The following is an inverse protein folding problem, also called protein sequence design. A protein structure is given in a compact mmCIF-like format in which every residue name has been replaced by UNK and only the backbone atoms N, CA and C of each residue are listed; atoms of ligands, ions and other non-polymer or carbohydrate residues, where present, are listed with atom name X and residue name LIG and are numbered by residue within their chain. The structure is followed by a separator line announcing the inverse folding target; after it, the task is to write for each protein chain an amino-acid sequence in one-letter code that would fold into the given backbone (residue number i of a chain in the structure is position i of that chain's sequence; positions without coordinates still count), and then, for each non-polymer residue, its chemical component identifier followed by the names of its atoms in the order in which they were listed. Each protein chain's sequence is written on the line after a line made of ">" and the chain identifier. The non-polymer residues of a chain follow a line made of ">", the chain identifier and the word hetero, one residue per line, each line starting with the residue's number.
data_IF_342355308418
#
_entry.id   IF_342355308418
#
_cell.length_a   1.000
_cell.length_b   1.000
_cell.length_c   1.000
_cell.angle_alpha   90.00
_cell.angle_beta   90.00
_cell.angle_gamma   90.00
#
_symmetry.space_group_name_H-M   'P 1'
#
loop_
_entity.id
_entity.type
_entity.pdbx_description
1 polymer ?
#
# COMPACT_ATOMS: atom_id res chain seq x y z
N UNK A 1 9.16 -16.37 10.29
CA UNK A 1 9.74 -17.32 8.90
C UNK A 1 9.05 -16.93 7.72
N UNK A 2 8.91 -16.05 6.97
CA UNK A 2 8.65 -15.85 5.48
C UNK A 2 8.99 -14.42 4.91
N UNK A 3 10.08 -13.39 6.00
CA UNK A 3 10.07 -12.17 5.77
C UNK A 3 10.96 -11.41 4.19
N UNK A 4 11.49 -12.90 3.66
CA UNK A 4 12.32 -12.55 2.63
C UNK A 4 11.46 -13.12 1.05
N UNK A 5 10.19 -13.62 1.31
CA UNK A 5 9.39 -13.91 0.11
C UNK A 5 10.15 -15.10 -1.08
N UNK A 6 11.37 -15.46 -0.72
CA UNK A 6 12.46 -16.27 -1.39
C UNK A 6 12.61 -15.48 -2.28
N UNK A 7 13.01 -13.64 -2.22
CA UNK A 7 13.55 -13.06 -3.58
C UNK A 7 14.80 -12.65 -2.76
N UNK A 8 15.85 -11.90 -3.52
CA UNK A 8 16.81 -11.84 -2.63
C UNK A 8 16.73 -10.07 -2.41
N UNK A 9 17.49 -9.68 -1.18
CA UNK A 9 17.55 -8.37 -0.70
C UNK A 9 16.73 -7.31 -1.31
N UNK A 10 18.00 -7.00 -2.18
CA UNK A 10 17.68 -5.94 -3.48
C UNK A 10 16.46 -5.67 -3.81
N UNK A 11 15.60 -6.45 -3.93
CA UNK A 11 14.23 -6.91 -4.77
C UNK A 11 13.31 -5.67 -3.34
N UNK A 12 13.59 -5.38 -2.36
CA UNK A 12 12.63 -5.18 -1.29
C UNK A 12 13.38 -3.47 -1.16
N UNK A 13 14.27 -3.40 -1.72
CA UNK A 13 14.95 -1.84 -1.80
C UNK A 13 14.41 -1.01 -3.19
N UNK A 14 13.63 -2.04 -3.91
CA UNK A 14 12.95 -1.41 -5.21
C UNK A 14 11.54 -1.12 -5.06
N UNK A 15 11.30 -0.48 -5.89
CA UNK A 15 9.52 0.25 -6.16
C UNK A 15 8.50 -0.90 -5.94
N UNK A 16 9.10 -2.03 -6.63
CA UNK A 16 8.06 -3.25 -6.29
C UNK A 16 7.79 -3.70 -4.94
N UNK A 17 8.13 -3.37 -4.44
CA UNK A 17 8.13 -3.67 -2.54
C UNK A 17 7.66 -2.61 -2.05
N UNK A 18 7.76 -1.34 -2.19
CA UNK A 18 7.12 -0.06 -1.49
C UNK A 18 7.22 0.95 -2.53
N UNK A 19 6.36 2.18 -2.01
CA UNK A 19 6.45 3.96 -2.81
C UNK A 19 7.50 4.39 -2.12
N UNK A 20 8.55 4.30 -2.99
CA UNK A 20 9.76 4.43 -2.31
C UNK A 20 10.08 6.39 -1.75
N UNK A 21 9.76 7.29 -0.76
CA UNK A 21 10.15 8.19 -0.08
C UNK A 21 8.32 8.58 0.07
N UNK A 22 7.26 7.66 -0.18
CA UNK A 22 5.86 7.91 0.21
C UNK A 22 5.58 8.19 1.88
N UNK A 23 6.46 7.68 2.35
CA UNK A 23 6.29 7.55 4.05
C UNK A 23 6.57 8.96 4.68
N UNK A 24 7.78 9.31 4.01
CA UNK A 24 8.68 10.75 4.42
C UNK A 24 7.34 12.16 4.26
N UNK A 25 6.56 11.89 2.87
CA UNK A 25 6.29 12.60 2.39
C UNK A 25 4.98 12.54 3.26
N UNK A 26 4.26 11.48 3.38
CA UNK A 26 2.85 11.41 4.42
C UNK A 26 3.49 11.81 6.01
N UNK A 27 4.56 12.10 6.39
CA UNK A 27 4.76 12.17 7.74
C UNK A 27 4.91 13.95 8.17
N UNK A 28 5.38 14.03 6.82
CA UNK A 28 5.58 15.43 6.71
C UNK A 28 4.56 16.39 6.60
N UNK A 29 3.35 16.18 5.29
CA UNK A 29 2.08 16.27 5.55
C UNK A 29 1.26 16.01 6.74
N UNK A 30 1.25 14.90 7.00
CA UNK A 30 0.73 14.64 8.82
C UNK A 30 0.76 15.91 9.52
N UNK A 31 1.70 16.20 9.74
CA UNK A 31 2.81 17.68 10.63
C UNK A 31 2.46 19.08 10.07
N UNK A 32 1.86 18.73 8.83
CA UNK A 32 1.81 20.23 8.62
C UNK A 32 0.45 20.25 8.42
N UNK A 33 -0.79 19.90 8.40
CA UNK A 33 -1.82 19.24 8.17
C UNK A 33 -2.68 19.16 9.38
N UNK A 34 -1.58 19.11 10.71
CA UNK A 34 -2.24 18.38 11.96
C UNK A 34 -3.24 17.30 11.82
N UNK A 35 -2.79 16.43 11.22
CA UNK A 35 -3.92 15.53 10.88
C UNK A 35 -2.85 13.94 11.12
N UNK A 36 -4.34 12.99 11.74
CA UNK A 36 -3.29 11.76 11.77
C UNK A 36 -3.13 11.17 10.48
N UNK A 37 -1.74 10.05 10.34
CA UNK A 37 -1.32 8.83 9.36
C UNK A 37 -1.49 7.62 10.21
N UNK A 38 -1.54 7.07 9.22
CA UNK A 38 -1.50 5.41 9.00
C UNK A 38 -1.38 5.17 8.17
N UNK A 39 0.06 4.42 8.43
CA UNK A 39 1.19 3.71 7.25
C UNK A 39 1.02 2.03 7.66
N UNK A 40 1.55 1.42 6.66
CA UNK A 40 0.83 -0.11 6.60
C UNK A 40 1.92 -0.65 7.41
N UNK A 41 3.45 -0.41 7.01
CA UNK A 41 4.60 -1.09 7.97
C UNK A 41 5.07 -2.24 7.09
N UNK A 42 4.41 -2.62 6.28
CA UNK A 42 4.50 -3.69 5.91
C UNK A 42 4.91 -3.54 3.93
N UNK A 43 5.74 -4.57 3.54
CA UNK A 43 5.89 -4.99 1.63
C UNK A 43 5.15 -5.10 1.17
N UNK A 44 3.77 -4.35 0.10
CA UNK A 44 2.92 -4.80 -0.87
C UNK A 44 2.91 -5.96 -1.02
N UNK A 45 4.39 -6.78 -1.24
CA UNK A 45 4.80 -7.84 -1.57
C UNK A 45 3.95 -9.01 -0.86
N UNK A 46 4.25 -8.68 0.50
CA UNK A 46 3.31 -9.36 1.38
C UNK A 46 1.65 -9.53 1.10
N UNK A 47 1.32 -8.34 0.85
CA UNK A 47 -0.02 -8.51 0.69
C UNK A 47 -0.20 -6.98 0.69
N UNK A 48 -0.97 -6.48 -0.68
CA UNK A 48 -1.12 -5.37 -1.15
C UNK A 48 -2.46 -4.47 -0.41
N UNK A 49 -2.32 -3.64 0.45
CA UNK A 49 -3.22 -3.54 1.35
C UNK A 49 -3.89 -2.11 0.28
N UNK A 50 -3.57 -1.90 -0.90
CA UNK A 50 -4.56 -1.13 -1.98
C UNK A 50 -5.08 -1.62 -2.70
N UNK A 51 -5.62 -3.08 -2.75
CA UNK A 51 -6.52 -3.63 -3.07
C UNK A 51 -7.62 -4.31 -2.67
N UNK A 52 -8.59 -4.68 -3.18
CA UNK A 52 -9.74 -5.36 -2.88
C UNK A 52 -9.95 -6.87 -2.17
N UNK A 53 -10.01 -6.72 -1.19
CA UNK A 53 -10.21 -8.54 -0.54
C UNK A 53 -10.12 -9.51 -1.48
N UNK A 54 -11.10 -9.50 -2.72
CA UNK A 54 -11.29 -10.56 -3.46
C UNK A 54 -10.52 -10.25 -4.98
N UNK A 55 -9.60 -9.48 -4.77
CA UNK A 55 -8.61 -8.80 -6.10
C UNK A 55 -7.89 -10.19 -6.39
N UNK A 56 -7.81 -10.29 -7.51
CA UNK A 56 -6.78 -11.60 -7.69
C UNK A 56 -5.12 -11.12 -7.43
N UNK A 57 -4.98 -9.67 -7.64
CA UNK A 57 -3.64 -9.14 -7.97
C UNK A 57 -3.50 -9.06 -5.58
N UNK A 58 -4.29 -9.02 -4.93
CA UNK A 58 -4.42 -8.74 -2.97
C UNK A 58 -2.56 -9.56 -2.78
N UNK A 59 -2.65 -10.82 -3.05
CA UNK A 59 -1.15 -11.22 -3.35
C UNK A 59 -0.47 -11.44 -4.71
N UNK A 60 0.29 -10.64 -4.30
CA UNK A 60 0.51 -10.39 -6.22
C UNK A 60 1.68 -11.74 -6.14
N UNK A 61 1.54 -12.72 -7.24
CA UNK A 61 2.47 -14.01 -7.76
C UNK A 61 3.75 -13.03 -8.46
N UNK A 62 3.46 -12.29 -9.66
CA UNK A 62 4.50 -11.69 -10.66
C UNK A 62 4.10 -10.20 -10.41
N UNK A 63 5.57 -9.64 -10.38
CA UNK A 63 5.77 -8.33 -10.04
C UNK A 63 7.23 -7.69 -10.76
N UNK A 64 6.77 -7.16 -11.69
CA UNK A 64 7.89 -6.44 -13.23
C UNK A 64 8.90 -7.74 -13.63
N UNK A 65 7.75 -8.70 -13.85
CA UNK A 65 8.40 -10.29 -15.12
C UNK A 65 8.85 -10.99 -14.14
N UNK A 66 8.88 -10.91 -13.12
CA UNK A 66 9.90 -11.47 -12.19
C UNK A 66 8.66 -12.43 -10.86
N UNK A 67 8.55 -13.72 -11.08
CA UNK A 67 8.07 -14.59 -9.99
C UNK A 67 8.35 -14.08 -8.37
N UNK A 68 7.36 -14.33 -7.54
CA UNK A 68 7.63 -14.07 -6.30
C UNK A 68 7.68 -15.08 -5.74
N UNK A 69 8.58 -16.10 -5.39
CA UNK A 69 8.72 -17.80 -4.89
C UNK A 69 7.58 -18.07 -3.83
N UNK A 70 7.72 -16.82 -2.40
CA UNK A 70 6.75 -16.99 -1.61
C UNK A 70 5.75 -16.82 -1.83
N UNK A 71 4.82 -16.20 -3.09
CA UNK A 71 3.79 -15.88 -3.49
C UNK A 71 3.01 -17.24 -4.16
N UNK A 72 3.67 -17.83 -5.32
CA UNK A 72 3.51 -18.15 -5.98
C UNK A 72 2.47 -19.63 -5.84
N UNK A 73 3.04 -20.41 -5.00
CA UNK A 73 2.14 -21.73 -4.42
C UNK A 73 1.23 -21.12 -2.98
N UNK A 74 1.13 -19.91 -2.76
CA UNK A 74 0.57 -19.57 -1.02
C UNK A 74 -1.13 -19.80 -1.70
N UNK A 75 -1.71 -20.45 -0.75
CA UNK A 75 -3.11 -21.10 -0.99
C UNK A 75 -4.14 -19.89 -0.17
N UNK A 76 -5.46 -20.35 0.12
CA UNK A 76 -6.27 -19.59 0.44
C UNK A 76 -6.13 -19.31 2.37
N UNK A 77 -5.44 -20.79 2.80
CA UNK A 77 -5.53 -20.34 3.96
C UNK A 77 -3.79 -19.45 4.43
N UNK A 78 -3.18 -19.34 3.60
CA UNK A 78 -1.95 -18.31 3.42
C UNK A 78 -2.30 -17.30 3.51
N UNK A 79 -3.31 -17.03 2.25
CA UNK A 79 -3.88 -15.52 1.85
C UNK A 79 -4.82 -15.23 3.20
N UNK A 80 -5.49 -16.05 3.85
CA UNK A 80 -6.22 -16.07 5.38
C UNK A 80 -5.37 -15.15 6.15
N UNK A 81 -3.76 -15.94 6.57
CA UNK A 81 -3.23 -15.78 7.43
C UNK A 81 -2.51 -14.41 7.12
N UNK A 82 -2.59 -14.21 6.14
CA UNK A 82 -1.67 -12.34 5.97
C UNK A 82 -2.77 -11.00 5.88
N UNK A 83 -4.32 -11.72 5.22
CA UNK A 83 -5.44 -10.85 5.50
C UNK A 83 -5.45 -10.33 6.89
N UNK A 84 -5.39 -11.56 8.06
CA UNK A 84 -5.27 -11.18 9.66
C UNK A 84 -4.70 -10.52 10.16
N UNK A 85 -3.12 -10.70 9.51
CA UNK A 85 -2.08 -10.30 10.29
C UNK A 85 -1.58 -8.98 10.09
N UNK A 86 -2.25 -8.64 8.48
CA UNK A 86 -1.35 -7.61 8.03
C UNK A 86 -3.02 -6.84 7.26
N UNK A 87 -3.20 -6.86 6.65
CA UNK A 87 -4.21 -6.03 5.40
C UNK A 87 -5.54 -5.51 6.84
N UNK A 88 -5.98 -6.21 7.62
CA UNK A 88 -7.20 -6.10 8.26
C UNK A 88 -6.95 -5.51 9.46
N UNK A 89 -5.88 -5.25 10.42
CA UNK A 89 -5.40 -4.29 11.47
C UNK A 89 -4.90 -2.79 10.63
N UNK A 90 -4.38 -2.93 9.01
CA UNK A 90 -4.33 -1.54 8.72
C UNK A 90 -5.55 -0.59 8.36
N UNK A 91 -6.61 -1.97 7.69
CA UNK A 91 -7.59 -0.80 7.68
C UNK A 91 -8.80 -0.86 8.67
N UNK A 92 -8.56 -1.74 9.86
CA UNK A 92 -9.15 -1.09 10.74
C UNK A 92 -8.52 0.09 11.74
N UNK A 93 -7.34 0.11 11.34
CA UNK A 93 -6.42 1.81 12.13
C UNK A 93 -7.04 2.59 11.13
N UNK A 94 -7.50 2.31 9.98
CA UNK A 94 -7.88 3.70 8.83
C UNK A 94 -9.53 3.73 9.28
N UNK A 95 -10.44 3.21 9.80
CA UNK A 95 -11.80 2.97 10.19
C UNK A 95 -12.21 3.27 11.22
N UNK A 96 -10.82 3.16 12.56
CA UNK A 96 -10.80 3.88 13.75
C UNK A 96 -10.79 5.64 13.49
N UNK A 97 -9.43 5.58 12.71
CA UNK A 97 -9.64 7.37 12.89
C UNK A 97 -10.69 7.86 11.78
N UNK A 98 -11.04 7.37 11.19
CA UNK A 98 -12.64 8.05 10.10
C UNK A 98 -13.71 8.10 11.37
N UNK A 99 -14.01 6.96 12.23
CA UNK A 99 -15.05 6.76 13.36
C UNK A 99 -14.87 8.18 14.27
N UNK A 100 -13.66 8.11 14.63
CA UNK A 100 -13.12 9.15 15.50
C UNK A 100 -13.63 10.43 15.15
N UNK A 101 -13.41 10.99 14.11
CA UNK A 101 -13.59 12.01 13.21
C UNK A 101 -14.88 12.47 13.58
N UNK A 102 -15.70 11.17 12.68
CA UNK A 102 -17.31 11.37 12.67
C UNK A 102 -17.61 11.61 14.29
N UNK A 103 -17.54 10.77 14.95
CA UNK A 103 -18.09 10.75 16.16
C UNK A 103 -18.26 12.61 16.56
N UNK A 104 -17.17 13.34 16.52
CA UNK A 104 -16.93 14.51 16.67
C UNK A 104 -17.40 15.67 15.56
N UNK A 105 -18.46 15.19 15.19
CA UNK A 105 -19.16 15.59 14.27
C UNK A 105 -18.28 16.13 12.54
N UNK A 106 -17.02 15.81 12.28
CA UNK A 106 -16.08 16.26 11.01
C UNK A 106 -16.43 15.16 10.34
N UNK A 107 -16.46 15.55 9.32
CA UNK A 107 -16.16 15.38 7.59
C UNK A 107 -14.99 14.79 7.37
N UNK A 108 -13.82 13.89 7.68
CA UNK A 108 -13.06 13.68 7.33
C UNK A 108 -12.19 13.60 5.89
N UNK A 109 -11.68 14.36 5.05
CA UNK A 109 -10.91 13.89 4.34
C UNK A 109 -9.98 12.58 3.81
N UNK A 110 -9.70 11.87 2.77
CA UNK A 110 -8.93 11.38 3.20
C UNK A 110 -7.44 11.44 1.76
N UNK A 111 -6.05 11.09 2.09
CA UNK A 111 -5.29 11.10 1.23
C UNK A 111 -4.86 10.19 0.94
N UNK A 112 -4.77 9.90 -0.32
CA UNK A 112 -3.95 7.99 -0.17
C UNK A 112 -2.09 8.82 -0.81
N UNK A 113 -1.37 8.70 -0.19
CA UNK A 113 0.18 8.90 -0.77
C UNK A 113 0.54 7.91 -1.13
N UNK A 114 0.80 8.15 -2.71
CA UNK A 114 1.41 7.06 -3.49
C UNK A 114 2.94 7.88 -3.79
N UNK A 115 4.08 6.91 -4.36
CA UNK A 115 4.77 7.24 -5.27
C UNK A 115 5.40 6.55 -6.41
N UNK A 116 5.59 6.78 -7.56
CA UNK A 116 5.87 5.66 -8.66
C UNK A 116 7.24 6.32 -9.34
N UNK A 117 7.97 5.36 -10.15
CA UNK A 117 9.11 5.16 -10.66
C UNK A 117 8.73 6.31 -11.87
N UNK A 118 9.85 7.28 -12.06
CA UNK A 118 9.82 8.22 -13.31
C UNK A 118 9.79 7.16 -14.56
N UNK A 119 10.64 6.25 -14.89
CA UNK A 119 10.63 5.35 -15.81
C UNK A 119 10.14 3.91 -16.07
N UNK A 120 8.88 3.89 -16.57
CA UNK A 120 7.95 2.71 -16.41
C UNK A 120 7.92 2.20 -17.93
N UNK A 121 7.99 0.78 -17.94
CA UNK A 121 8.44 -0.34 -19.49
C UNK A 121 9.59 0.28 -20.16
N UNK A 122 10.61 1.41 -19.86
CA UNK A 122 11.47 1.82 -20.72
C UNK A 122 11.06 3.25 -20.81
N UNK A 123 10.22 3.49 -20.97
CA UNK A 123 9.17 5.44 -21.15
C UNK A 123 9.29 5.75 -20.02
N UNK A 124 10.12 6.95 -20.41
CA UNK A 124 9.77 8.45 -19.05
C UNK A 124 8.30 8.78 -18.65
N UNK A 125 8.03 8.57 -17.86
CA UNK A 125 6.73 9.27 -17.50
C UNK A 125 6.59 10.79 -17.07
N UNK A 126 5.38 11.97 -17.96
CA UNK A 126 5.93 13.07 -18.21
C UNK A 126 5.12 13.81 -17.14
N UNK A 127 4.66 12.99 -16.11
CA UNK A 127 4.42 13.53 -14.90
C UNK A 127 4.89 13.71 -13.52
N UNK A 128 5.09 14.71 -13.22
CA UNK A 128 5.80 14.80 -11.58
C UNK A 128 4.96 14.72 -10.33
N UNK A 129 3.49 14.66 -10.53
CA UNK A 129 2.44 14.48 -9.63
C UNK A 129 1.03 14.53 -10.26
N UNK A 130 0.89 13.23 -9.81
CA UNK A 130 -0.34 13.00 -10.12
C UNK A 130 -1.64 12.72 -9.00
N UNK A 131 -2.79 13.62 -9.27
CA UNK A 131 -3.94 13.67 -8.42
C UNK A 131 -5.00 12.80 -9.01
N UNK A 132 -5.47 11.45 -7.91
CA UNK A 132 -5.75 10.54 -8.49
C UNK A 132 -7.46 10.43 -7.55
N UNK A 133 -8.55 10.01 -8.24
CA UNK A 133 -9.90 10.35 -7.57
C UNK A 133 -10.79 9.51 -8.40
N UNK A 134 -11.53 8.34 -7.57
CA UNK A 134 -12.71 7.51 -7.74
C UNK A 134 -13.93 9.09 -8.63
N UNK A 135 -15.15 8.45 -7.89
CA UNK A 135 -16.38 9.27 -8.27
C UNK A 135 -16.58 10.22 -7.72
N UNK A 136 -15.72 10.86 -6.90
CA UNK A 136 -16.06 12.36 -5.90
C UNK A 136 -15.27 13.06 -6.58
N UNK A 137 -15.49 14.30 -7.02
CA UNK A 137 -14.70 15.04 -7.61
C UNK A 137 -15.16 16.97 -6.75
N UNK A 138 -15.48 16.25 -4.82
CA UNK A 138 -15.35 17.48 -4.60
C UNK A 138 -13.97 17.86 -3.55
#
# INVERSE_FOLDING_TARGET
>A
EDSCLGLPEAAFSRHIAYDIGAAEVTEILSRLLNCPAVLAGFSRLLIDPNRGEDDPTLVMKLSDGAIIPGNRHLDAQGVSRRKARYYAPYHQAIAGRINAARARGLTPALLSIHSFTPVFQGRARPWHIGVLWDRDDR
#
